data_IF_861921888563
#
_entry.id   IF_861921888563
#
_cell.length_a   1.000
_cell.length_b   1.000
_cell.length_c   1.000
_cell.angle_alpha   90.00
_cell.angle_beta   90.00
_cell.angle_gamma   90.00
#
_symmetry.space_group_name_H-M   'P 1'
#
loop_
_entity.id
_entity.type
_entity.pdbx_description
1 polymer ?
#
# COMPACT_ATOMS: atom_id res chain seq x y z
N UNK A 1 12.92 -7.07 -9.42
CA UNK A 1 11.58 -6.23 -9.52
C UNK A 1 12.11 -4.73 -10.40
N UNK A 2 11.75 -4.60 -11.52
CA UNK A 2 12.04 -3.62 -11.87
C UNK A 2 11.12 -2.20 -11.95
N UNK A 3 11.74 -1.04 -11.24
CA UNK A 3 10.76 -0.05 -10.89
C UNK A 3 10.40 0.65 -11.91
N UNK A 4 9.04 1.79 -11.67
CA UNK A 4 8.34 1.89 -12.72
C UNK A 4 8.98 3.22 -13.43
N UNK A 5 10.15 3.98 -12.27
CA UNK A 5 10.72 4.65 -12.89
C UNK A 5 11.50 4.28 -14.61
N UNK A 6 12.48 3.19 -13.86
CA UNK A 6 13.16 2.83 -15.02
C UNK A 6 12.60 2.29 -16.24
N UNK A 7 11.31 1.73 -16.46
CA UNK A 7 10.27 1.38 -17.56
C UNK A 7 9.54 2.73 -18.19
N UNK A 8 9.38 3.25 -17.78
CA UNK A 8 9.57 4.84 -18.24
C UNK A 8 10.07 5.67 -19.13
N UNK A 9 11.44 5.34 -18.88
CA UNK A 9 13.22 5.71 -19.35
C UNK A 9 13.49 4.84 -20.94
N UNK A 10 12.85 3.98 -20.53
CA UNK A 10 13.15 2.82 -21.75
C UNK A 10 12.07 2.74 -22.65
N UNK A 11 11.11 3.89 -22.38
CA UNK A 11 10.18 3.52 -23.57
C UNK A 11 8.94 2.46 -23.51
N UNK A 12 9.13 1.77 -22.62
CA UNK A 12 8.47 0.52 -22.14
C UNK A 12 7.19 0.95 -21.71
N UNK A 13 5.74 0.24 -21.73
CA UNK A 13 4.81 1.00 -21.50
C UNK A 13 3.43 -0.42 -20.86
N UNK A 14 2.73 -0.16 -19.80
CA UNK A 14 2.01 -1.08 -19.21
C UNK A 14 0.45 -0.66 -19.13
N UNK A 15 -0.23 -2.30 -19.68
CA UNK A 15 -1.62 -2.01 -19.44
C UNK A 15 -1.93 -2.42 -18.23
N UNK A 16 -3.15 -1.47 -17.27
CA UNK A 16 -3.30 -2.16 -16.44
C UNK A 16 -4.60 -2.63 -16.15
N UNK A 17 -4.36 -3.83 -15.71
CA UNK A 17 -5.98 -4.71 -15.20
C UNK A 17 -6.42 -4.50 -14.25
N UNK A 18 -7.97 -4.33 -13.75
CA UNK A 18 -8.55 -4.11 -12.44
C UNK A 18 -8.21 -2.47 -11.43
N UNK A 19 -9.00 -2.79 -10.74
CA UNK A 19 -9.43 -1.12 -9.82
C UNK A 19 -8.31 -1.36 -8.48
N UNK A 20 -7.30 -0.55 -8.51
CA UNK A 20 -6.91 -0.47 -7.22
C UNK A 20 -8.18 0.04 -6.37
N UNK A 21 -8.25 -1.06 -4.64
CA UNK A 21 -8.76 -0.83 -4.44
C UNK A 21 -7.97 -0.83 -2.52
N UNK A 22 -8.61 0.21 -1.85
CA UNK A 22 -7.93 0.19 -0.07
C UNK A 22 -8.92 -0.18 0.65
N UNK A 23 -9.16 -1.18 1.76
CA UNK A 23 -10.11 -1.72 2.34
C UNK A 23 -9.70 -1.60 3.83
N UNK A 24 -10.30 -1.30 4.75
CA UNK A 24 -9.78 -0.87 6.01
C UNK A 24 -10.88 -2.98 6.85
N UNK A 25 -9.62 -3.49 7.31
CA UNK A 25 -9.57 -4.81 7.78
C UNK A 25 -10.18 -4.46 8.98
N UNK A 26 -9.32 -3.65 9.81
CA UNK A 26 -8.98 -3.53 11.29
C UNK A 26 -9.13 -2.25 11.89
N UNK A 27 -9.46 -2.12 13.02
CA UNK A 27 -9.02 -0.41 13.84
C UNK A 27 -9.26 -0.87 15.13
N UNK A 28 -8.00 -0.80 15.96
CA UNK A 28 -7.92 -1.09 17.34
C UNK A 28 -7.83 0.47 18.24
N UNK A 29 -8.27 0.73 19.14
CA UNK A 29 -7.90 2.17 19.72
C UNK A 29 -7.18 1.37 21.06
N UNK A 30 -6.28 2.35 21.54
CA UNK A 30 -5.39 2.04 22.41
C UNK A 30 -4.64 3.40 23.37
N UNK A 31 -4.24 3.04 24.51
CA UNK A 31 -3.99 3.68 25.42
C UNK A 31 -2.15 3.65 26.07
N UNK A 32 -1.73 4.59 25.49
CA UNK A 32 -0.53 4.61 26.48
C UNK A 32 -0.46 4.80 28.15
N UNK A 33 -0.58 4.23 28.82
CA UNK A 33 -0.57 4.80 30.33
C UNK A 33 1.16 5.35 30.89
N UNK A 34 2.17 5.44 30.12
CA UNK A 34 3.35 5.79 31.00
C UNK A 34 3.43 7.50 30.22
N UNK A 35 2.69 7.67 28.35
CA UNK A 35 2.64 8.82 28.19
C UNK A 35 1.31 9.56 28.13
N UNK A 36 0.37 9.20 28.86
CA UNK A 36 -0.81 9.27 28.78
C UNK A 36 -1.65 9.55 27.79
N UNK A 37 -1.41 8.75 26.85
CA UNK A 37 -1.73 9.06 25.16
C UNK A 37 -2.71 7.87 24.70
N UNK A 38 -3.83 8.89 23.69
CA UNK A 38 -4.59 7.80 22.90
C UNK A 38 -3.97 7.69 21.18
N UNK A 39 -3.93 6.74 20.73
CA UNK A 39 -3.73 6.33 19.68
C UNK A 39 -4.56 4.99 18.98
N UNK A 40 -4.70 5.19 17.77
CA UNK A 40 -5.60 4.55 16.63
C UNK A 40 -4.76 3.60 16.12
N UNK A 41 -4.72 2.36 15.55
CA UNK A 41 -4.23 1.44 15.27
C UNK A 41 -4.79 1.33 13.88
N UNK A 42 -4.75 1.20 12.59
CA UNK A 42 -5.38 1.25 11.58
C UNK A 42 -4.71 -0.02 10.87
N UNK A 43 -5.76 -1.23 10.19
CA UNK A 43 -5.00 -2.05 9.52
C UNK A 43 -5.57 -1.90 8.04
N UNK A 44 -5.44 -1.69 6.89
CA UNK A 44 -5.46 -1.70 5.52
C UNK A 44 -5.03 -2.54 4.98
N UNK A 45 -5.80 -3.28 3.92
CA UNK A 45 -5.89 -4.28 3.24
C UNK A 45 -5.75 -3.32 1.39
N UNK A 46 -4.37 -3.67 0.67
CA UNK A 46 -4.57 -2.91 -0.17
C UNK A 46 -4.64 -3.26 -1.38
N UNK A 47 -5.16 -3.73 -2.78
CA UNK A 47 -5.55 -4.56 -3.84
C UNK A 47 -4.52 -3.39 -5.29
N UNK A 48 -3.73 -4.34 -5.46
CA UNK A 48 -2.87 -3.74 -6.80
C UNK A 48 -3.60 -4.09 -7.58
N UNK A 49 -3.83 -3.28 -8.45
CA UNK A 49 -4.31 -3.57 -10.31
C UNK A 49 -3.25 -4.43 -10.49
N UNK A 50 -3.48 -5.46 -11.75
CA UNK A 50 -2.68 -6.27 -12.32
C UNK A 50 -1.82 -5.27 -13.70
N UNK A 51 -0.74 -5.37 -13.55
CA UNK A 51 -0.28 -4.94 -15.17
C UNK A 51 0.50 -5.77 -16.02
N UNK A 52 0.29 -5.53 -17.36
CA UNK A 52 1.35 -6.81 -18.39
C UNK A 52 1.61 -5.54 -18.88
N UNK A 53 3.54 -5.50 -18.73
CA UNK A 53 4.30 -4.86 -19.18
C UNK A 53 4.77 -5.33 -20.65
N UNK A 54 5.01 -4.25 -21.78
CA UNK A 54 5.19 -4.48 -22.81
C UNK A 54 6.53 -3.54 -23.21
N UNK A 55 7.73 -4.44 -24.02
CA UNK A 55 9.13 -3.75 -24.08
C UNK A 55 9.01 -4.42 -25.98
N UNK A 56 9.25 -2.95 -26.42
CA UNK A 56 9.51 -3.25 -28.23
C UNK A 56 8.29 -3.88 -28.75
N UNK A 57 6.76 -4.07 -27.87
CA UNK A 57 6.21 -4.73 -28.15
C UNK A 57 5.60 -5.78 -27.99
N UNK A 58 6.69 -6.59 -27.42
CA UNK A 58 6.51 -8.00 -26.58
C UNK A 58 6.38 -7.82 -25.37
N UNK A 59 5.07 -8.68 -24.67
CA UNK A 59 5.28 -9.19 -23.51
C UNK A 59 6.47 -9.00 -22.64
N UNK A 60 6.79 -8.55 -21.63
CA UNK A 60 7.85 -9.06 -20.62
C UNK A 60 6.90 -9.81 -19.21
N UNK A 61 7.31 -10.78 -19.28
CA UNK A 61 6.29 -11.93 -18.71
C UNK A 61 7.15 -11.84 -16.54
N UNK A 62 8.53 -11.52 -16.51
CA UNK A 62 9.35 -11.39 -15.38
C UNK A 62 9.26 -10.16 -14.95
N UNK A 63 8.36 -8.84 -15.90
CA UNK A 63 8.48 -7.41 -15.14
C UNK A 63 6.39 -7.43 -15.12
N UNK A 64 5.70 -8.25 -15.34
CA UNK A 64 4.86 -8.16 -15.34
C UNK A 64 4.08 -8.80 -14.40
N UNK A 65 2.86 -7.30 -13.52
CA UNK A 65 2.37 -8.51 -11.91
C UNK A 65 1.36 -8.93 -11.96
N UNK A 66 1.16 -10.41 -11.99
CA UNK A 66 -0.30 -10.56 -11.76
C UNK A 66 -0.65 -9.99 -10.56
N UNK A 67 -2.07 -9.14 -10.54
CA UNK A 67 -2.58 -8.03 -9.64
C UNK A 67 -2.68 -8.62 -8.20
N UNK A 68 -2.33 -8.30 -7.50
CA UNK A 68 -2.29 -9.26 -5.93
C UNK A 68 -3.02 -8.22 -4.68
N UNK A 69 -3.38 -8.95 -3.96
CA UNK A 69 -3.66 -7.89 -2.48
C UNK A 69 -2.09 -8.22 -1.93
N UNK A 70 -2.13 -6.60 -2.06
CA UNK A 70 -0.96 -5.60 -0.91
C UNK A 70 -1.10 -6.21 0.67
N UNK A 71 -0.69 -6.72 1.01
CA UNK A 71 -0.16 -6.96 2.29
C UNK A 71 -0.77 -5.60 3.42
N UNK A 72 -1.21 -6.44 4.40
CA UNK A 72 -1.89 -5.72 5.47
C UNK A 72 -1.20 -4.98 6.01
N UNK A 73 -1.28 -3.51 6.13
CA UNK A 73 -0.31 -2.64 6.64
C UNK A 73 -0.93 -1.62 8.07
N UNK A 74 0.27 -2.10 9.23
CA UNK A 74 -0.38 -1.39 10.63
C UNK A 74 0.37 0.35 10.28
N UNK A 75 -1.04 1.35 10.66
CA UNK A 75 -0.74 2.80 10.91
C UNK A 75 -1.10 3.27 12.00
N UNK A 76 -0.17 4.38 12.50
CA UNK A 76 -1.09 5.06 13.74
C UNK A 76 -0.95 6.05 13.17
N UNK A 77 -2.55 6.87 13.44
CA UNK A 77 -3.05 7.66 13.34
C UNK A 77 -3.29 8.56 14.48
N UNK A 78 -2.63 9.93 14.61
CA UNK A 78 -2.15 11.07 15.63
C UNK A 78 -3.25 12.57 14.93
N UNK A 79 -4.04 12.71 15.73
CA UNK A 79 -4.71 14.54 14.63
C UNK A 79 -3.83 15.37 15.31
N UNK A 80 -3.05 16.15 14.77
CA UNK A 80 -2.23 17.61 14.43
C UNK A 80 -3.29 18.61 14.33
N UNK A 81 -3.63 19.01 16.18
CA UNK A 81 -4.20 20.09 16.06
C UNK A 81 -4.08 21.33 15.45
N UNK A 82 -3.04 21.62 15.26
CA UNK A 82 -2.34 23.05 14.76
C UNK A 82 -2.04 23.08 13.27
N UNK A 83 -1.87 21.73 12.66
CA UNK A 83 -1.87 22.09 11.48
C UNK A 83 -3.65 21.62 10.65
N UNK A 84 -4.16 20.80 11.75
CA UNK A 84 -5.75 20.30 11.37
C UNK A 84 -5.66 19.13 10.49
N UNK A 85 -4.84 18.42 11.03
CA UNK A 85 -4.70 16.95 9.67
C UNK A 85 -4.31 16.11 10.66
N UNK A 86 -4.77 14.84 10.14
CA UNK A 86 -4.62 13.38 10.52
C UNK A 86 -3.07 12.94 10.19
N UNK A 87 -2.03 13.29 11.22
CA UNK A 87 -0.79 12.36 10.78
C UNK A 87 -0.79 11.29 11.00
N UNK A 88 0.10 10.27 9.75
CA UNK A 88 -0.02 8.93 9.51
C UNK A 88 1.19 8.14 9.32
N UNK A 89 1.75 7.89 11.02
CA UNK A 89 2.96 7.11 11.03
C UNK A 89 2.86 5.50 10.24
N UNK A 90 3.45 5.22 9.19
CA UNK A 90 3.27 3.90 9.00
C UNK A 90 4.21 2.84 9.95
N UNK A 91 4.12 2.03 10.76
CA UNK A 91 4.49 1.35 11.52
C UNK A 91 5.09 -0.06 10.98
N UNK A 92 4.70 -1.28 10.51
CA UNK A 92 4.85 -2.59 9.37
C UNK A 92 3.46 -3.11 8.80
N UNK A 93 4.41 -4.21 7.66
CA UNK A 93 3.69 -5.14 7.29
C UNK A 93 3.08 -6.04 7.97
N UNK A 94 1.70 -6.50 8.03
CA UNK A 94 0.91 -7.22 8.57
C UNK A 94 1.16 -8.46 7.26
N UNK A 95 2.46 -9.22 7.78
CA UNK A 95 2.53 -11.10 6.66
C UNK A 95 1.28 -11.66 6.96
N UNK A 96 0.64 -11.63 8.10
CA UNK A 96 -0.32 -12.44 8.84
C UNK A 96 -2.09 -12.45 8.09
N UNK A 97 -1.74 -11.66 7.32
CA UNK A 97 -3.27 -10.48 6.98
C UNK A 97 -3.53 -11.80 5.83
N UNK A 98 -3.13 -12.36 4.60
CA UNK A 98 -3.16 -12.56 3.57
C UNK A 98 -3.48 -14.43 4.31
N UNK A 99 -3.63 -14.90 4.96
CA UNK A 99 -4.13 -16.13 5.69
C UNK A 99 -6.26 -16.48 5.97
#
# INVERSE_FOLDING_TARGET
IYKWEQIYADGAWAVLDGETSIQIGEVQQNFDEDSDEAWTAVLFKMQEPASQFYEDGVLNEDASIEGGESAGWWVEMVYDEDDGQWVIDWLDVDSAFDE
#
